data_IF_442700402221
#
_entry.id   IF_442700402221
#
_cell.length_a   1.000
_cell.length_b   1.000
_cell.length_c   1.000
_cell.angle_alpha   90.00
_cell.angle_beta   90.00
_cell.angle_gamma   90.00
#
_symmetry.space_group_name_H-M   'P 1'
#
loop_
_entity.id
_entity.type
_entity.pdbx_description
1 polymer ?
#
# COMPACT_ATOMS: atom_id res chain seq x y z
N UNK A 1 -14.81 -8.44 13.89
CA UNK A 1 -14.95 -8.60 12.49
C UNK A 1 -15.27 -7.33 11.49
N UNK A 2 -14.30 -6.25 10.97
CA UNK A 2 -15.16 -5.53 10.27
C UNK A 2 -15.20 -5.98 8.56
N UNK A 3 -16.35 -5.98 7.94
CA UNK A 3 -16.66 -6.31 6.57
C UNK A 3 -16.61 -5.19 5.83
N UNK A 4 -15.27 -5.32 5.14
CA UNK A 4 -14.98 -4.74 3.93
C UNK A 4 -15.31 -5.04 2.89
N UNK A 5 -15.84 -4.04 1.97
CA UNK A 5 -16.12 -4.94 0.31
C UNK A 5 -14.60 -5.17 -0.09
N UNK A 6 -14.53 -6.66 -0.83
CA UNK A 6 -13.45 -6.82 -1.01
C UNK A 6 -13.48 -6.90 -2.67
N UNK A 7 -12.65 -7.09 -3.48
CA UNK A 7 -12.52 -6.99 -4.94
C UNK A 7 -13.45 -5.85 -5.39
N UNK A 8 -12.62 -4.75 -4.69
CA UNK A 8 -12.84 -3.69 -5.72
C UNK A 8 -11.66 -2.33 -5.65
N UNK A 9 -11.46 -1.23 -6.21
CA UNK A 9 -10.51 -1.19 -6.40
C UNK A 9 -10.67 0.48 -5.09
N UNK A 10 -9.25 0.62 -4.31
CA UNK A 10 -9.45 1.52 -2.99
C UNK A 10 -8.37 2.22 -3.27
N UNK A 11 -8.51 3.86 -3.49
CA UNK A 11 -6.70 4.15 -3.32
C UNK A 11 -6.14 4.31 -1.91
N UNK A 12 -4.91 3.99 -2.03
CA UNK A 12 -4.46 3.43 -0.99
C UNK A 12 -3.18 4.74 -0.74
N UNK A 13 -3.26 5.74 -1.40
CA UNK A 13 -2.61 7.43 -1.32
C UNK A 13 -2.21 7.82 -2.24
N UNK A 14 -1.78 9.23 -2.24
CA UNK A 14 -1.93 10.38 -3.44
C UNK A 14 -0.17 10.03 -3.93
N UNK A 15 -0.03 10.40 -5.48
CA UNK A 15 1.09 10.08 -6.18
C UNK A 15 2.45 10.49 -4.85
N UNK A 16 2.07 12.62 -4.71
CA UNK A 16 3.05 12.64 -4.30
C UNK A 16 3.67 12.32 -2.41
N UNK A 17 2.59 11.23 -2.09
CA UNK A 17 2.58 10.59 -0.61
C UNK A 17 3.59 9.47 -0.66
N UNK A 18 3.82 8.79 -2.14
CA UNK A 18 4.52 7.51 -2.36
C UNK A 18 6.20 8.06 -2.55
N UNK A 19 6.92 7.55 -2.33
CA UNK A 19 8.67 7.74 -2.68
C UNK A 19 9.18 6.71 -2.30
N UNK A 20 10.95 6.66 -2.39
CA UNK A 20 11.38 5.48 -2.32
C UNK A 20 11.57 5.20 -0.84
N UNK A 21 11.17 6.01 -0.06
CA UNK A 21 11.19 5.50 1.41
C UNK A 21 9.92 4.46 1.57
N UNK A 22 9.90 3.73 2.70
CA UNK A 22 8.92 2.37 3.05
C UNK A 22 7.95 3.96 3.47
N UNK A 23 6.54 3.58 3.09
CA UNK A 23 5.44 3.67 3.75
C UNK A 23 4.70 3.03 3.87
N UNK A 24 4.04 2.85 5.19
CA UNK A 24 3.46 1.67 6.20
C UNK A 24 2.23 2.26 6.18
N UNK A 25 1.35 1.60 5.31
CA UNK A 25 -0.32 2.06 5.25
C UNK A 25 -0.89 0.88 5.74
N UNK A 26 -3.00 1.38 6.78
CA UNK A 26 -3.17 -0.13 6.83
C UNK A 26 -5.00 -0.21 5.90
N UNK A 27 -5.09 -0.72 4.82
CA UNK A 27 -6.17 -0.99 4.42
C UNK A 27 -6.79 -2.10 4.61
N UNK A 28 -8.34 -1.88 4.82
CA UNK A 28 -9.19 -3.01 4.89
C UNK A 28 -9.17 -3.75 5.98
N UNK A 29 -8.18 -3.74 7.36
CA UNK A 29 -7.65 -3.97 8.12
C UNK A 29 -6.52 -5.05 7.70
N UNK A 30 -5.60 -4.76 6.22
CA UNK A 30 -4.30 -5.15 6.39
C UNK A 30 -3.40 -4.22 6.00
N UNK A 31 -2.12 -5.02 6.41
CA UNK A 31 -1.17 -4.07 6.32
C UNK A 31 -0.67 -4.39 5.38
N UNK A 32 -0.24 -3.11 4.89
CA UNK A 32 0.75 -2.82 3.23
C UNK A 32 1.32 -1.92 3.38
N UNK A 33 2.94 -2.07 2.74
CA UNK A 33 3.89 -0.93 2.70
C UNK A 33 4.09 -0.84 0.98
N UNK A 34 3.84 0.79 0.83
CA UNK A 34 4.13 1.40 -0.39
C UNK A 34 5.13 1.86 -0.82
N UNK A 35 5.95 1.99 -2.05
CA UNK A 35 7.19 2.56 -2.47
C UNK A 35 6.86 2.66 -3.39
N UNK A 36 8.20 3.30 -4.08
CA UNK A 36 8.86 3.45 -5.59
C UNK A 36 9.67 2.95 -6.33
N UNK A 37 9.87 2.27 -7.04
CA UNK A 37 11.28 1.46 -7.71
C UNK A 37 11.90 2.43 -7.51
N UNK A 38 13.48 2.17 -8.15
CA UNK A 38 14.28 3.52 -9.05
C UNK A 38 13.75 3.91 -9.90
N UNK A 39 12.97 2.93 -10.61
CA UNK A 39 12.07 3.46 -12.01
C UNK A 39 11.27 4.30 -11.88
N UNK A 40 10.94 4.44 -10.56
CA UNK A 40 9.31 5.45 -9.75
C UNK A 40 8.35 4.56 -9.95
N UNK A 41 8.34 3.09 -10.66
CA UNK A 41 6.81 2.44 -10.36
C UNK A 41 6.39 2.33 -8.66
N UNK A 42 5.64 2.81 -8.34
CA UNK A 42 4.54 2.32 -7.25
C UNK A 42 4.47 1.13 -7.04
N UNK A 43 4.88 0.60 -6.09
CA UNK A 43 4.30 -0.83 -5.52
C UNK A 43 3.94 -1.04 -4.06
N UNK A 44 3.03 -1.81 -3.90
CA UNK A 44 2.28 -2.37 -2.66
C UNK A 44 3.17 -3.80 -2.47
N UNK A 45 3.47 -4.03 -1.57
CA UNK A 45 3.51 -5.35 -0.41
C UNK A 45 2.68 -5.71 0.47
N UNK A 46 2.75 -6.87 1.14
CA UNK A 46 2.40 -7.33 2.53
C UNK A 46 3.66 -6.39 3.21
N UNK A 47 3.24 -5.69 4.60
CA UNK A 47 4.47 -4.99 5.29
C UNK A 47 4.41 -6.20 6.44
N UNK A 48 5.21 -7.59 5.91
CA UNK A 48 5.49 -8.53 6.85
C UNK A 48 6.88 -9.55 5.86
N UNK A 49 7.47 -9.93 6.87
CA UNK A 49 8.58 -10.44 6.20
C UNK A 49 7.88 -12.46 5.68
N UNK A 50 8.27 -12.63 4.56
CA UNK A 50 7.74 -14.09 4.76
C UNK A 50 8.18 -15.37 5.30
#
# INVERSE_FOLDING_TARGET
>A
MSDFLKNAWYVAALSTEVARSLKPVKLLSEAIVLYRTQDGQPVALEDACP
#
